data_IF_212189850028
#
_entry.id   IF_212189850028
#
_cell.length_a   1.000
_cell.length_b   1.000
_cell.length_c   1.000
_cell.angle_alpha   90.00
_cell.angle_beta   90.00
_cell.angle_gamma   90.00
#
_symmetry.space_group_name_H-M   'P 1'
#
loop_
_entity.id
_entity.type
_entity.pdbx_description
1 polymer ?
#
# COMPACT_ATOMS: atom_id res chain seq x y z
N UNK A 1 -16.16 -8.43 48.94
CA UNK A 1 -16.03 -7.28 47.92
C UNK A 1 -16.25 -8.36 46.53
N UNK A 2 -16.74 -8.14 45.78
CA UNK A 2 -16.82 -8.94 44.27
C UNK A 2 -15.82 -8.78 43.71
N UNK A 3 -15.11 -9.18 42.86
CA UNK A 3 -14.31 -8.51 41.68
C UNK A 3 -14.64 -9.49 40.42
N UNK A 4 -15.61 -8.23 39.75
CA UNK A 4 -15.98 -8.31 38.24
C UNK A 4 -15.02 -8.93 37.55
N UNK A 5 -15.19 -10.47 37.08
CA UNK A 5 -14.70 -10.83 35.67
C UNK A 5 -15.92 -9.99 34.59
N UNK A 6 -14.70 -9.29 33.39
CA UNK A 6 -15.26 -9.01 32.42
C UNK A 6 -14.29 -8.44 31.16
N UNK A 7 -13.35 -9.23 31.02
CA UNK A 7 -12.29 -8.77 29.77
C UNK A 7 -12.23 -9.93 28.65
N UNK A 8 -13.41 -10.20 28.31
CA UNK A 8 -13.11 -11.21 27.40
C UNK A 8 -14.34 -10.68 26.48
N UNK A 9 -14.52 -9.78 25.43
CA UNK A 9 -15.68 -9.82 24.66
C UNK A 9 -15.59 -8.58 23.91
N UNK A 10 -14.36 -8.09 23.16
CA UNK A 10 -13.91 -6.94 22.39
C UNK A 10 -13.36 -7.11 21.01
N UNK A 11 -12.84 -9.11 20.71
CA UNK A 11 -12.75 -8.91 19.56
C UNK A 11 -13.62 -9.62 18.27
N UNK A 12 -14.69 -9.56 18.38
CA UNK A 12 -16.02 -10.06 17.47
C UNK A 12 -16.58 -9.00 16.69
N UNK A 13 -16.63 -7.82 17.42
CA UNK A 13 -16.77 -6.38 16.63
C UNK A 13 -16.50 -5.63 15.63
N UNK A 14 -14.90 -5.82 15.41
CA UNK A 14 -14.27 -5.35 14.62
C UNK A 14 -14.73 -5.85 13.30
N UNK A 15 -14.78 -7.69 12.61
CA UNK A 15 -15.22 -7.85 11.77
C UNK A 15 -16.29 -7.42 10.88
N UNK A 16 -17.63 -7.29 11.66
CA UNK A 16 -18.82 -6.65 11.21
C UNK A 16 -18.65 -5.16 10.17
N UNK A 17 -16.90 -4.40 10.72
CA UNK A 17 -17.16 -2.91 10.17
C UNK A 17 -16.22 -3.37 8.89
N UNK A 18 -15.30 -4.00 8.74
CA UNK A 18 -14.98 -4.32 7.62
C UNK A 18 -15.57 -5.47 6.69
N UNK A 19 -16.80 -5.27 7.07
CA UNK A 19 -17.78 -5.90 6.37
C UNK A 19 -19.04 -5.11 5.82
N UNK A 20 -18.63 -3.97 5.51
CA UNK A 20 -19.91 -2.48 4.82
C UNK A 20 -19.48 -2.44 3.35
N UNK A 21 -20.86 -2.63 2.58
CA UNK A 21 -21.05 -2.09 1.42
C UNK A 21 -20.13 -1.43 0.64
N UNK A 22 -19.69 -1.74 -0.49
CA UNK A 22 -18.15 -2.05 -1.06
C UNK A 22 -16.96 -2.07 -0.74
N UNK A 23 -16.79 -3.38 -0.60
CA UNK A 23 -15.19 -3.76 -0.15
C UNK A 23 -14.12 -3.90 -1.10
N UNK A 24 -15.13 -3.72 -2.47
CA UNK A 24 -14.11 -3.95 -3.45
C UNK A 24 -14.64 -2.68 -4.72
N UNK A 25 -13.82 -1.60 -4.59
CA UNK A 25 -14.42 -0.52 -5.52
C UNK A 25 -13.78 -0.25 -6.63
N UNK A 26 -14.29 0.09 -7.69
CA UNK A 26 -13.82 0.18 -8.90
C UNK A 26 -13.78 1.58 -9.27
N UNK A 27 -14.32 3.02 -8.42
CA UNK A 27 -14.34 4.00 -8.89
C UNK A 27 -13.00 4.82 -8.76
N UNK A 28 -12.87 6.05 -9.67
CA UNK A 28 -11.43 6.26 -9.45
C UNK A 28 -11.49 7.72 -8.81
N UNK A 29 -10.30 8.11 -8.19
CA UNK A 29 -10.27 9.55 -7.73
C UNK A 29 -10.58 10.64 -8.71
N UNK A 30 -10.15 10.53 -9.86
CA UNK A 30 -10.15 11.75 -11.24
C UNK A 30 -10.75 10.54 -12.20
N UNK A 31 -11.52 11.44 -13.07
CA UNK A 31 -12.19 10.93 -14.39
C UNK A 31 -12.83 9.55 -14.09
N UNK A 32 -13.48 9.45 -12.81
CA UNK A 32 -13.77 7.81 -12.41
C UNK A 32 -15.59 7.57 -13.15
N UNK A 33 -14.81 6.37 -13.98
CA UNK A 33 -16.50 5.79 -14.10
C UNK A 33 -17.59 6.11 -13.79
N UNK A 34 -18.57 5.47 -14.21
CA UNK A 34 -20.04 6.11 -13.05
C UNK A 34 -20.91 5.32 -13.84
N UNK A 35 -22.18 5.13 -12.89
CA UNK A 35 -23.26 4.43 -13.63
C UNK A 35 -23.26 2.69 -12.74
N UNK A 36 -24.18 2.02 -13.23
CA UNK A 36 -24.17 0.11 -13.52
C UNK A 36 -23.41 -0.28 -14.18
N UNK A 37 -22.14 -1.07 -13.73
CA UNK A 37 -20.81 -1.94 -14.59
C UNK A 37 -22.06 -3.38 -14.35
N UNK A 38 -21.38 -4.05 -15.51
CA UNK A 38 -21.49 -5.58 -15.73
C UNK A 38 -20.14 -6.48 -14.73
N UNK A 39 -20.54 -7.21 -14.32
CA UNK A 39 -18.83 -8.05 -13.96
C UNK A 39 -18.08 -8.50 -14.97
N UNK A 40 -18.32 -7.98 -16.68
CA UNK A 40 -17.26 -7.90 -17.50
C UNK A 40 -16.48 -6.57 -17.71
N UNK A 41 -17.04 -5.75 -17.39
CA UNK A 41 -16.86 -4.15 -17.41
C UNK A 41 -16.05 -4.09 -15.88
N UNK A 42 -16.26 -4.50 -14.98
CA UNK A 42 -15.47 -4.27 -13.88
C UNK A 42 -14.25 -4.78 -13.80
N UNK A 43 -14.43 -6.33 -14.40
CA UNK A 43 -12.95 -6.78 -15.01
C UNK A 43 -12.19 -5.95 -15.59
N UNK A 44 -12.72 -5.12 -16.55
CA UNK A 44 -11.79 -4.30 -17.41
C UNK A 44 -11.14 -3.36 -16.82
N UNK A 45 -11.91 -2.74 -15.69
CA UNK A 45 -11.39 -1.46 -15.19
C UNK A 45 -10.45 -2.52 -14.29
N UNK A 46 -10.21 -3.34 -13.46
CA UNK A 46 -9.16 -3.39 -12.81
C UNK A 46 -7.93 -4.12 -13.45
N UNK A 47 -8.66 -4.88 -14.89
CA UNK A 47 -7.16 -5.28 -15.69
C UNK A 47 -6.28 -3.66 -16.37
N UNK A 48 -7.25 -3.04 -16.51
CA UNK A 48 -6.51 -0.95 -16.90
C UNK A 48 -5.59 -0.80 -15.87
N UNK A 49 -5.70 -0.80 -14.64
CA UNK A 49 -5.07 -0.88 -13.55
C UNK A 49 -3.61 -1.73 -13.90
N UNK A 50 -3.58 -3.35 -14.10
CA UNK A 50 -2.65 -3.96 -14.22
C UNK A 50 -1.84 -3.64 -15.36
N UNK A 51 -2.60 -3.19 -16.01
CA UNK A 51 -1.70 -2.48 -17.35
C UNK A 51 -1.05 -0.49 -16.68
N UNK A 52 -2.02 -0.02 -16.46
CA UNK A 52 -0.92 0.97 -15.78
C UNK A 52 0.36 0.58 -14.43
N UNK A 53 0.20 -0.41 -14.29
CA UNK A 53 1.03 -0.58 -13.05
C UNK A 53 2.32 -1.45 -13.56
N UNK A 54 1.87 -2.24 -14.80
CA UNK A 54 3.18 -2.84 -15.43
C UNK A 54 4.22 -2.03 -16.33
N UNK A 55 2.97 -1.29 -16.69
CA UNK A 55 3.90 -0.31 -17.75
C UNK A 55 4.22 0.93 -17.18
N UNK A 56 4.22 1.04 -16.10
CA UNK A 56 5.06 2.25 -14.69
C UNK A 56 6.48 2.44 -15.02
N UNK A 57 6.82 3.56 -15.32
CA UNK A 57 8.95 4.13 -14.94
C UNK A 57 9.09 3.33 -13.66
N UNK A 58 7.79 3.75 -12.64
CA UNK A 58 8.02 2.96 -11.11
C UNK A 58 8.45 1.95 -10.96
N UNK A 59 7.78 1.13 -11.76
CA UNK A 59 7.98 -0.37 -11.69
C UNK A 59 9.25 -0.71 -12.26
N UNK A 60 9.21 -0.69 -13.58
CA UNK A 60 10.96 -0.59 -14.27
C UNK A 60 12.22 -0.31 -13.41
N UNK A 61 11.84 0.97 -12.58
CA UNK A 61 12.60 0.95 -11.87
C UNK A 61 13.25 0.28 -10.47
N UNK A 62 12.39 -1.07 -10.53
CA UNK A 62 12.80 -1.95 -9.41
C UNK A 62 13.71 -2.82 -9.89
N UNK A 63 13.84 -2.59 -11.23
CA UNK A 63 15.21 -3.70 -11.90
C UNK A 63 16.77 -3.41 -11.11
N UNK A 64 16.61 -2.19 -10.88
CA UNK A 64 17.58 -1.42 -11.00
C UNK A 64 17.87 -1.22 -8.89
N UNK A 65 16.98 -1.15 -8.16
CA UNK A 65 16.88 -1.40 -6.70
C UNK A 65 17.35 -2.73 -6.28
N UNK A 66 18.63 -2.43 -5.38
CA UNK A 66 19.37 -3.73 -5.08
C UNK A 66 18.07 -4.12 -3.81
N UNK A 67 18.07 -5.98 -3.35
CA UNK A 67 17.54 -6.46 -2.77
C UNK A 67 18.75 -6.83 -1.45
N UNK A 68 18.83 -6.36 -0.45
CA UNK A 68 19.82 -7.02 0.28
C UNK A 68 21.59 -6.57 -0.04
N UNK A 69 21.61 -7.45 -1.15
CA UNK A 69 23.37 -7.34 -1.93
C UNK A 69 23.41 -6.32 -2.71
N UNK A 70 24.58 -5.43 -3.04
CA UNK A 70 24.99 -4.97 -4.01
C UNK A 70 24.97 -5.44 -5.66
N UNK A 71 24.02 -4.28 -6.43
CA UNK A 71 23.72 -4.64 -8.04
C UNK A 71 25.18 -5.35 -8.22
N UNK A 72 25.57 -6.65 -8.34
CA UNK A 72 26.98 -7.22 -8.96
C UNK A 72 26.09 -8.07 -10.18
N UNK A 73 27.15 -7.39 -11.54
CA UNK A 73 26.86 -7.65 -12.53
C UNK A 73 25.82 -8.92 -12.83
N UNK A 74 25.99 -9.90 -12.31
CA UNK A 74 25.49 -11.08 -11.78
C UNK A 74 24.03 -11.50 -12.02
N UNK A 75 23.23 -11.48 -13.23
CA UNK A 75 21.66 -11.48 -13.26
C UNK A 75 21.17 -11.93 -12.28
N UNK A 76 21.76 -13.12 -11.22
CA UNK A 76 21.09 -14.13 -11.17
C UNK A 76 20.77 -13.79 -9.43
N UNK A 77 21.39 -12.36 -8.91
CA UNK A 77 21.18 -11.40 -7.81
C UNK A 77 20.07 -10.78 -7.68
N UNK A 78 18.77 -11.28 -7.19
CA UNK A 78 17.64 -10.24 -6.79
C UNK A 78 17.75 -9.52 -6.72
N UNK A 79 16.87 -8.67 -7.88
CA UNK A 79 16.32 -7.43 -7.69
C UNK A 79 15.08 -6.89 -6.83
N UNK A 80 14.58 -5.85 -6.24
CA UNK A 80 13.75 -5.56 -5.71
C UNK A 80 12.26 -5.70 -6.79
N UNK A 81 12.50 -5.81 -8.25
CA UNK A 81 11.46 -6.20 -9.02
C UNK A 81 11.32 -7.71 -9.03
N UNK A 82 12.42 -8.54 -9.16
CA UNK A 82 12.70 -9.94 -9.60
C UNK A 82 11.68 -10.68 -7.84
N UNK A 83 12.14 -9.69 -6.76
CA UNK A 83 11.85 -10.36 -5.41
C UNK A 83 10.04 -10.14 -5.58
N UNK A 84 9.05 -9.12 -5.78
CA UNK A 84 8.03 -8.53 -6.04
C UNK A 84 7.41 -9.49 -6.75
N UNK A 85 7.81 -9.74 -8.15
CA UNK A 85 7.30 -11.00 -8.90
C UNK A 85 6.94 -12.35 -8.47
N UNK A 86 8.28 -12.50 -7.31
CA UNK A 86 7.74 -13.83 -5.87
C UNK A 86 6.87 -13.68 -5.57
N UNK A 87 6.89 -12.68 -4.94
CA UNK A 87 5.69 -12.34 -3.92
C UNK A 87 4.52 -12.33 -4.55
N UNK A 88 4.24 -11.53 -5.60
CA UNK A 88 3.26 -11.72 -7.03
C UNK A 88 2.31 -13.14 -6.90
N UNK A 89 3.47 -14.06 -7.45
CA UNK A 89 3.16 -15.51 -7.60
C UNK A 89 2.27 -15.95 -6.10
N UNK A 90 3.31 -15.48 -5.10
CA UNK A 90 2.77 -15.68 -3.80
C UNK A 90 1.29 -15.62 -3.27
N UNK A 91 0.88 -14.12 -3.84
CA UNK A 91 -0.28 -13.81 -3.67
C UNK A 91 -1.19 -14.05 -4.04
N UNK A 92 -1.24 -14.14 -5.57
CA UNK A 92 -2.07 -14.92 -6.39
C UNK A 92 -2.43 -16.40 -6.27
N UNK A 93 -1.28 -17.44 -5.57
CA UNK A 93 -1.83 -18.19 -5.02
C UNK A 93 -2.84 -18.41 -3.58
N UNK A 94 -2.27 -17.49 -2.69
CA UNK A 94 -3.13 -17.31 -1.38
C UNK A 94 -4.43 -16.72 -1.46
N UNK A 95 -4.75 -16.03 -2.85
CA UNK A 95 -5.73 -15.31 -3.37
C UNK A 95 -6.92 -16.58 -3.70
N UNK A 96 -6.25 -17.24 -4.59
CA UNK A 96 -7.14 -18.77 -5.39
C UNK A 96 -7.61 -19.44 -4.02
N UNK A 97 -6.41 -19.81 -3.21
CA UNK A 97 -6.69 -20.80 -1.87
C UNK A 97 -7.97 -20.38 -1.31
N UNK A 98 -7.88 -19.08 -0.85
CA UNK A 98 -9.25 -18.19 -0.71
C UNK A 98 -10.43 -18.28 -1.28
N UNK A 99 -10.16 -17.96 -2.52
CA UNK A 99 -11.47 -18.24 -3.20
C UNK A 99 -12.16 -19.34 -3.25
N UNK A 100 -10.86 -20.56 -3.58
CA UNK A 100 -11.60 -22.03 -3.49
C UNK A 100 -12.23 -22.57 -2.09
N UNK A 101 -11.65 -21.99 -1.26
CA UNK A 101 -11.72 -22.43 0.33
C UNK A 101 -13.46 -21.83 0.59
N UNK A 102 -13.67 -20.32 0.04
CA UNK A 102 -15.24 -19.82 0.42
C UNK A 102 -16.50 -19.94 -0.83
N UNK A 103 -15.09 -20.79 -1.82
CA UNK A 103 -16.77 -21.35 -3.08
C UNK A 103 -16.90 -22.93 -2.33
N UNK A 104 -16.40 -23.63 -1.73
CA UNK A 104 -16.92 -25.20 -0.77
C UNK A 104 -17.30 -24.76 0.23
N UNK A 105 -17.34 -23.15 0.73
CA UNK A 105 -18.13 -23.24 1.91
C UNK A 105 -19.49 -23.09 1.50
N UNK A 106 -19.49 -22.30 0.36
CA UNK A 106 -20.95 -21.67 0.05
C UNK A 106 -21.31 -20.08 0.17
N UNK A 107 -20.03 -19.38 0.24
CA UNK A 107 -19.99 -18.44 1.35
C UNK A 107 -19.59 -17.04 -0.02
N UNK A 108 -19.06 -17.33 -1.16
CA UNK A 108 -18.99 -16.81 -2.19
C UNK A 108 -20.00 -15.54 -2.28
N UNK A 109 -21.02 -15.68 -2.09
CA UNK A 109 -22.43 -14.78 -2.72
C UNK A 109 -22.40 -13.96 -1.65
N UNK A 110 -22.72 -14.60 -0.33
CA UNK A 110 -22.89 -14.03 1.36
C UNK A 110 -21.33 -12.92 1.29
N UNK A 111 -20.51 -13.28 0.95
CA UNK A 111 -19.59 -12.22 0.65
C UNK A 111 -19.60 -10.93 -0.38
N UNK A 112 -20.58 -11.28 -1.18
CA UNK A 112 -20.08 -10.79 -2.72
C UNK A 112 -19.27 -10.65 -3.26
N UNK A 113 -18.77 -11.84 -3.11
CA UNK A 113 -16.96 -11.63 -4.37
C UNK A 113 -17.73 -12.70 -5.62
N UNK A 114 -18.92 -13.60 -5.77
CA UNK A 114 -19.09 -14.32 -7.08
C UNK A 114 -19.25 -13.44 -8.20
N UNK A 115 -19.44 -12.30 -8.53
CA UNK A 115 -19.41 -11.31 -9.47
C UNK A 115 -17.75 -10.54 -9.40
N UNK A 116 -17.22 -10.82 -8.52
CA UNK A 116 -15.66 -10.18 -7.95
C UNK A 116 -14.41 -11.21 -7.80
N UNK A 117 -14.19 -12.20 -8.27
CA UNK A 117 -13.18 -13.30 -8.01
C UNK A 117 -11.84 -12.65 -9.11
N UNK A 118 -12.29 -12.48 -10.11
CA UNK A 118 -11.08 -11.66 -11.10
C UNK A 118 -10.72 -10.49 -10.55
N UNK A 119 -11.23 -9.72 -10.35
CA UNK A 119 -11.15 -8.30 -9.51
C UNK A 119 -10.26 -8.56 -7.93
N UNK A 120 -10.59 -9.79 -7.19
CA UNK A 120 -10.00 -9.86 -5.82
C UNK A 120 -8.51 -10.60 -6.29
N UNK A 121 -8.58 -11.32 -7.16
CA UNK A 121 -6.87 -11.97 -7.44
C UNK A 121 -6.34 -10.81 -8.22
N UNK A 122 -6.52 -10.22 -9.21
CA UNK A 122 -5.94 -8.57 -9.90
C UNK A 122 -5.25 -8.03 -8.44
N UNK A 123 -5.99 -7.48 -7.80
CA UNK A 123 -5.77 -6.47 -7.03
C UNK A 123 -4.69 -6.94 -5.85
N UNK A 124 -4.87 -8.65 -5.32
CA UNK A 124 -3.89 -8.96 -4.67
C UNK A 124 -2.26 -9.04 -5.15
N UNK A 125 -2.55 -9.60 -6.21
CA UNK A 125 -1.38 -9.51 -7.65
C UNK A 125 -0.63 -8.21 -7.82
N UNK A 126 -1.36 -6.72 -7.92
CA UNK A 126 -1.15 -5.89 -8.62
C UNK A 126 -0.31 -5.08 -6.70
N UNK A 127 -1.22 -5.26 -5.96
CA UNK A 127 -0.34 -4.68 -4.36
C UNK A 127 0.58 -5.71 -4.07
N UNK A 128 0.93 -6.80 -4.52
CA UNK A 128 1.88 -7.33 -4.48
C UNK A 128 3.37 -6.83 -5.03
N UNK A 129 3.16 -6.59 -6.46
CA UNK A 129 4.10 -5.98 -7.24
C UNK A 129 4.66 -4.41 -6.88
N UNK A 130 3.34 -3.48 -6.15
CA UNK A 130 3.62 -2.48 -5.56
C UNK A 130 4.22 -1.83 -4.76
N UNK A 131 4.09 -3.11 -3.83
CA UNK A 131 4.68 -3.13 -2.04
C UNK A 131 5.79 -2.46 -1.78
N UNK A 132 6.80 -2.70 -3.20
CA UNK A 132 8.14 -2.04 -2.55
C UNK A 132 8.65 -1.02 -3.51
N UNK A 133 7.25 -0.21 -4.23
CA UNK A 133 7.93 0.96 -5.10
C UNK A 133 7.98 2.09 -4.40
N UNK A 134 7.92 2.10 -3.45
CA UNK A 134 8.05 3.38 -2.76
C UNK A 134 9.92 3.41 -1.69
N UNK A 135 9.84 2.13 -2.00
CA UNK A 135 11.09 2.56 -1.25
C UNK A 135 12.43 3.44 -1.56
N UNK A 136 13.42 3.79 -1.09
CA UNK A 136 14.10 4.59 -1.28
C UNK A 136 15.66 4.20 -1.51
N UNK A 137 16.39 4.45 -2.50
CA UNK A 137 17.72 4.18 -2.40
C UNK A 137 18.13 4.01 -1.39
N UNK A 138 19.06 2.29 -1.50
CA UNK A 138 19.55 1.82 0.09
C UNK A 138 18.79 1.52 1.12
N UNK A 139 17.39 1.47 0.39
CA UNK A 139 16.33 0.60 1.69
C UNK A 139 16.52 1.10 2.98
N UNK A 140 16.74 0.59 4.07
CA UNK A 140 16.53 0.98 5.36
C UNK A 140 17.51 2.21 5.95
N UNK A 141 18.55 2.39 4.93
CA UNK A 141 19.57 3.02 5.32
C UNK A 141 19.35 4.15 4.73
N UNK A 142 18.56 4.20 3.31
CA UNK A 142 17.98 5.60 2.57
C UNK A 142 17.08 6.03 4.03
N UNK A 143 16.06 5.49 4.20
CA UNK A 143 15.10 5.99 5.16
C UNK A 143 16.11 6.23 6.56
N UNK A 144 16.97 5.92 7.19
CA UNK A 144 17.54 6.39 8.17
C UNK A 144 18.24 7.71 7.97
N UNK A 145 18.91 7.64 6.71
CA UNK A 145 19.91 8.83 6.42
C UNK A 145 18.72 10.26 6.02
N UNK A 146 17.48 9.70 5.39
CA UNK A 146 16.50 11.27 5.06
C UNK A 146 15.82 11.46 6.75
N UNK A 147 15.70 10.49 7.28
CA UNK A 147 14.98 11.00 9.09
C UNK A 147 15.99 11.25 9.72
N UNK A 148 17.42 10.67 9.76
CA UNK A 148 18.12 11.30 10.77
C UNK A 148 18.58 12.58 9.75
N UNK A 149 18.88 13.32 9.06
CA UNK A 149 19.52 14.70 8.38
C UNK A 149 18.06 15.37 8.34
N UNK A 150 16.92 15.07 8.14
CA UNK A 150 15.72 15.65 8.91
C UNK A 150 15.43 16.15 10.12
N UNK A 151 16.29 15.42 11.22
CA UNK A 151 16.16 15.58 12.30
C UNK A 151 16.75 16.64 13.15
N UNK A 152 17.93 16.43 12.62
CA UNK A 152 19.45 17.15 12.89
C UNK A 152 19.25 18.57 12.63
N UNK A 153 17.96 18.92 11.31
CA UNK A 153 17.25 20.46 11.04
C UNK A 153 16.52 20.72 10.83
N UNK A 154 15.39 19.93 11.34
CA UNK A 154 14.01 20.50 11.39
C UNK A 154 13.65 19.82 12.47
N UNK A 155 13.45 20.79 13.56
CA UNK A 155 13.00 20.11 15.19
C UNK A 155 11.54 19.63 15.00
N UNK A 156 11.32 18.53 15.53
CA UNK A 156 9.41 18.62 15.35
C UNK A 156 8.59 20.12 16.44
N UNK A 157 9.61 20.68 17.49
CA UNK A 157 9.57 21.60 18.10
C UNK A 157 9.29 22.89 17.67
N UNK A 158 9.85 23.19 16.54
CA UNK A 158 9.69 24.12 16.13
C UNK A 158 8.38 23.85 14.88
N UNK A 159 7.70 23.32 14.50
CA UNK A 159 6.37 23.38 14.16
C UNK A 159 4.85 23.37 14.97
N UNK A 160 5.10 23.14 16.48
CA UNK A 160 4.00 23.25 16.91
C UNK A 160 4.39 24.44 17.95
N UNK A 161 5.24 25.31 18.18
CA UNK A 161 4.98 25.97 19.71
C UNK A 161 6.62 27.25 19.78
N UNK A 162 7.43 26.92 18.91
CA UNK A 162 8.51 27.85 18.46
C UNK A 162 8.19 28.97 17.97
N UNK A 163 8.80 30.11 18.20
CA UNK A 163 8.43 31.16 17.60
C UNK A 163 9.58 31.13 16.19
N UNK A 164 9.06 31.61 14.96
CA UNK A 164 9.92 31.33 13.49
C UNK A 164 11.06 32.02 12.97
N UNK A 165 11.26 32.88 14.20
CA UNK A 165 12.78 33.39 14.64
C UNK A 165 13.61 32.16 14.94
N UNK A 166 13.41 31.29 15.51
CA UNK A 166 14.43 30.25 15.92
C UNK A 166 14.55 29.05 14.96
N UNK A 167 13.86 28.84 14.38
CA UNK A 167 13.72 27.46 13.35
C UNK A 167 15.20 27.31 12.92
N UNK A 168 15.88 26.65 13.05
CA UNK A 168 16.95 25.95 13.14
C UNK A 168 17.36 25.06 11.64
N UNK A 169 16.45 24.99 10.73
CA UNK A 169 16.60 25.18 9.32
C UNK A 169 17.43 25.72 8.64
N UNK A 170 19.18 25.06 7.82
CA UNK A 170 19.79 25.92 7.51
C UNK A 170 19.11 26.10 6.21
N UNK A 171 18.61 25.40 5.26
CA UNK A 171 17.92 25.51 4.29
C UNK A 171 17.36 26.40 3.99
N UNK A 172 17.20 27.18 2.87
CA UNK A 172 15.95 28.81 2.91
C UNK A 172 14.99 28.04 2.52
N UNK A 173 15.11 27.07 1.71
CA UNK A 173 13.63 26.38 0.63
C UNK A 173 13.10 25.60 1.62
N UNK A 174 13.26 25.20 2.69
CA UNK A 174 12.74 23.89 3.89
C UNK A 174 12.47 25.43 5.09
N UNK A 175 12.72 26.77 5.35
CA UNK A 175 12.52 27.40 6.65
C UNK A 175 11.28 27.55 5.85
N UNK A 176 10.31 27.54 7.61
CA UNK A 176 8.76 27.77 8.05
C UNK A 176 9.20 29.50 8.24
N UNK A 177 7.79 29.79 7.03
CA UNK A 177 8.16 31.51 6.50
C UNK A 177 6.75 31.89 7.31
N UNK A 178 6.75 33.34 7.63
CA UNK A 178 5.81 33.91 8.93
C UNK A 178 4.44 33.84 7.78
N UNK A 179 3.29 33.24 8.19
CA UNK A 179 1.93 33.09 7.62
C UNK A 179 1.81 31.33 6.80
N UNK A 180 3.08 30.33 6.64
CA UNK A 180 2.49 29.63 6.43
C UNK A 180 1.74 28.34 7.54
N UNK A 181 0.52 28.20 7.82
CA UNK A 181 0.35 27.48 8.27
C UNK A 181 0.45 25.99 8.58
N UNK A 182 0.86 25.15 9.62
CA UNK A 182 1.35 24.02 9.90
C UNK A 182 -0.45 23.15 9.42
N UNK A 183 -0.60 22.14 8.19
CA UNK A 183 -2.25 21.61 8.14
C UNK A 183 -1.98 20.40 8.96
#
# INVERSE_FOLDING_TARGET
MRLRGSVFLTRERTWHRLISEKKINWHRRYRSPQGVKTEHEILRIFESDRGRIINSPAIRRLQQKTQVFPLERNAAVRTRLTHSMEVQQVGRYIAKEILSRLKELKLLEAYGLDELTGPFESIVEMSCLMHDIGNPPFGHFGEAAINDWFRQRLYPEDAESQPLTDDRCSVAALRLRDGERTA
#
